data_IF_107188632560
#
_entry.id   IF_107188632560
#
_cell.length_a   1.000
_cell.length_b   1.000
_cell.length_c   1.000
_cell.angle_alpha   90.00
_cell.angle_beta   90.00
_cell.angle_gamma   90.00
#
_symmetry.space_group_name_H-M   'P 1'
#
loop_
_entity.id
_entity.type
_entity.pdbx_description
1 polymer ?
#
# COMPACT_ATOMS: atom_id res chain seq x y z
N UNK A 1 -50.64 -19.67 -14.71
CA UNK A 1 -50.60 -18.28 -13.84
C UNK A 1 -50.45 -18.89 -12.64
N UNK A 2 -48.92 -18.64 -12.72
CA UNK A 2 -48.05 -18.81 -10.92
C UNK A 2 -47.70 -17.75 -10.73
N UNK A 3 -47.85 -17.25 -9.86
CA UNK A 3 -47.20 -16.06 -9.13
C UNK A 3 -45.60 -16.56 -8.58
N UNK A 4 -44.92 -15.67 -9.58
CA UNK A 4 -43.51 -16.05 -8.52
C UNK A 4 -43.25 -14.45 -7.96
N UNK A 5 -43.41 -14.74 -6.58
CA UNK A 5 -43.30 -13.73 -5.17
C UNK A 5 -41.77 -13.75 -5.16
N UNK A 6 -41.03 -12.61 -5.70
CA UNK A 6 -39.97 -12.37 -5.29
C UNK A 6 -39.80 -11.57 -4.31
N UNK A 7 -39.69 -12.61 -3.01
CA UNK A 7 -39.21 -12.38 -1.93
C UNK A 7 -38.09 -11.16 -1.76
N UNK A 8 -38.26 -10.19 -1.34
CA UNK A 8 -37.54 -9.73 -0.21
C UNK A 8 -36.55 -10.30 0.26
N UNK A 9 -35.19 -10.00 -0.78
CA UNK A 9 -33.96 -10.11 -0.19
C UNK A 9 -33.15 -8.56 0.26
N UNK A 10 -33.48 -8.74 1.50
CA UNK A 10 -32.72 -7.32 2.31
C UNK A 10 -32.20 -6.27 1.60
N UNK A 11 -32.54 -5.18 1.58
CA UNK A 11 -32.27 -3.74 1.18
C UNK A 11 -31.01 -3.33 2.26
N UNK A 12 -29.91 -4.26 2.14
CA UNK A 12 -28.31 -3.70 2.38
C UNK A 12 -28.20 -2.67 1.73
N UNK A 13 -28.61 -1.53 1.81
CA UNK A 13 -28.09 -0.29 1.02
C UNK A 13 -26.69 0.39 1.93
N UNK A 14 -25.64 -0.08 1.32
CA UNK A 14 -24.43 -0.70 2.02
C UNK A 14 -24.21 0.79 1.54
N UNK A 15 -24.48 2.05 1.29
CA UNK A 15 -23.72 3.29 1.26
C UNK A 15 -22.42 3.61 2.14
N UNK A 16 -21.54 2.84 1.33
CA UNK A 16 -20.08 3.16 1.23
C UNK A 16 -19.68 4.33 1.57
N UNK A 17 -19.77 5.74 1.97
CA UNK A 17 -19.28 6.54 1.83
C UNK A 17 -18.17 6.33 2.80
N UNK A 18 -16.80 6.18 2.11
CA UNK A 18 -15.67 6.00 2.34
C UNK A 18 -15.07 7.49 2.68
N UNK A 19 -15.37 7.69 4.14
CA UNK A 19 -14.37 8.90 4.25
C UNK A 19 -12.91 8.49 4.80
N UNK A 20 -12.04 8.86 3.80
CA UNK A 20 -10.72 8.65 3.63
C UNK A 20 -10.54 6.61 3.75
N UNK A 21 -9.88 7.00 1.96
CA UNK A 21 -9.17 5.43 1.56
C UNK A 21 -7.54 5.73 2.36
N UNK A 22 -7.43 5.50 3.44
CA UNK A 22 -5.71 5.59 3.20
C UNK A 22 -5.01 4.35 2.44
N UNK A 23 -4.59 4.90 1.39
CA UNK A 23 -3.41 4.15 0.38
C UNK A 23 -2.29 4.08 1.05
N UNK A 24 -1.57 3.00 1.17
CA UNK A 24 -0.40 2.89 1.14
C UNK A 24 0.54 3.92 0.19
N UNK A 25 1.55 4.39 0.65
CA UNK A 25 2.11 4.96 -0.57
C UNK A 25 3.93 4.09 -1.18
N UNK A 26 4.27 3.84 -2.12
CA UNK A 26 5.57 3.57 -2.66
C UNK A 26 6.36 4.69 -2.17
N UNK A 27 6.99 4.30 -1.06
CA UNK A 27 8.58 5.25 -1.25
C UNK A 27 10.07 4.47 -0.80
N UNK A 28 10.80 5.23 -1.26
CA UNK A 28 12.08 4.76 -1.67
C UNK A 28 13.30 5.86 -0.72
N UNK A 29 13.77 4.25 -0.26
CA UNK A 29 14.79 5.31 0.80
C UNK A 29 16.02 4.84 -0.27
N UNK A 30 16.73 5.44 -0.49
CA UNK A 30 18.66 5.81 -1.04
C UNK A 30 19.64 6.08 -0.02
N UNK A 31 20.13 5.23 0.07
CA UNK A 31 22.29 5.40 0.71
C UNK A 31 23.06 5.78 -0.76
N UNK A 32 23.54 6.68 -0.23
CA UNK A 32 24.43 6.86 -1.33
C UNK A 32 25.95 6.85 -0.79
N UNK A 33 26.81 6.01 -1.19
CA UNK A 33 27.95 5.70 -0.71
C UNK A 33 29.32 7.16 -0.95
N UNK A 34 29.89 7.88 0.05
CA UNK A 34 30.87 8.11 -0.26
C UNK A 34 32.11 8.10 -1.35
N UNK A 35 32.83 8.84 -1.73
CA UNK A 35 33.30 7.57 -2.96
C UNK A 35 34.46 6.72 -2.40
N UNK A 36 35.16 7.17 -1.17
CA UNK A 36 36.16 6.35 -0.22
C UNK A 36 35.59 5.02 0.83
N UNK A 37 33.59 5.12 0.06
CA UNK A 37 33.01 4.33 1.71
C UNK A 37 33.36 2.71 0.59
N UNK A 38 34.06 2.03 1.06
CA UNK A 38 33.31 0.13 0.89
C UNK A 38 32.94 -0.36 1.45
N UNK A 39 31.46 -0.71 0.84
CA UNK A 39 30.07 -1.48 1.31
C UNK A 39 29.97 -2.70 1.19
N UNK A 40 29.96 -3.60 2.03
CA UNK A 40 29.63 -4.89 2.19
C UNK A 40 27.87 -5.35 2.40
N UNK A 41 26.99 -4.35 3.10
CA UNK A 41 25.47 -4.36 3.49
C UNK A 41 25.60 -3.47 4.02
N UNK A 42 24.02 -2.86 3.88
CA UNK A 42 23.34 -1.75 3.96
C UNK A 42 21.49 -2.11 4.03
N UNK A 43 21.17 -1.72 5.05
CA UNK A 43 20.18 -2.40 5.63
C UNK A 43 19.07 -1.14 6.46
N UNK A 44 17.85 -1.01 5.81
CA UNK A 44 16.95 0.00 6.42
C UNK A 44 16.28 -0.66 7.47
N UNK A 45 16.26 0.38 8.75
CA UNK A 45 15.26 -0.18 10.04
C UNK A 45 14.97 0.84 10.73
N UNK A 46 13.67 1.06 10.98
CA UNK A 46 13.03 2.21 11.36
C UNK A 46 11.58 1.86 12.20
N UNK A 47 10.57 2.69 12.76
CA UNK A 47 9.16 2.68 13.41
C UNK A 47 8.41 1.99 12.76
N UNK A 48 8.25 2.03 11.27
CA UNK A 48 7.81 1.35 10.65
C UNK A 48 7.77 -0.31 10.29
N UNK A 49 9.02 -1.35 10.34
CA UNK A 49 9.73 -2.74 10.55
C UNK A 49 9.93 -2.84 12.10
N UNK A 50 9.28 -2.28 13.42
CA UNK A 50 9.90 -2.49 15.12
C UNK A 50 11.38 -2.83 14.89
N UNK A 51 12.18 -1.75 14.26
CA UNK A 51 13.62 -1.81 13.85
C UNK A 51 14.13 -3.12 13.67
N UNK A 52 13.56 -4.04 12.92
CA UNK A 52 13.89 -4.94 11.86
C UNK A 52 14.73 -4.32 11.34
N UNK A 53 15.82 -5.58 10.26
CA UNK A 53 16.69 -5.39 9.36
C UNK A 53 15.99 -5.78 8.03
N UNK A 54 15.74 -4.70 7.44
CA UNK A 54 15.16 -4.84 5.57
C UNK A 54 16.03 -4.56 5.40
N UNK A 55 17.18 -5.54 4.15
CA UNK A 55 18.32 -5.37 3.34
C UNK A 55 17.48 -4.39 2.22
N UNK A 56 18.86 -3.55 1.94
CA UNK A 56 18.42 -3.00 0.93
C UNK A 56 19.66 -3.50 -0.47
N UNK A 57 19.03 -3.27 -1.90
CA UNK A 57 20.03 -3.49 -3.00
C UNK A 57 20.57 -2.77 -3.84
N UNK A 58 21.84 -2.78 -3.98
CA UNK A 58 22.96 -1.94 -4.78
C UNK A 58 22.30 -1.79 -5.79
N UNK A 59 22.38 -0.71 -6.34
CA UNK A 59 21.77 -0.26 -7.38
C UNK A 59 22.97 -0.42 -8.34
N UNK A 60 22.84 0.23 -10.16
CA UNK A 60 23.63 0.27 -10.83
C UNK A 60 24.45 1.73 -10.59
N UNK A 61 23.89 2.96 -10.20
CA UNK A 61 24.79 3.66 -10.26
C UNK A 61 25.58 3.92 -8.87
N UNK A 62 25.11 2.57 -7.80
CA UNK A 62 26.17 2.24 -6.81
C UNK A 62 25.62 2.89 -5.48
N UNK A 63 24.47 3.46 -5.50
CA UNK A 63 23.54 3.84 -4.20
C UNK A 63 23.00 2.36 -3.86
N UNK A 64 22.38 2.13 -2.59
CA UNK A 64 21.58 0.95 -2.37
C UNK A 64 20.32 1.72 -1.83
N UNK A 65 19.40 0.89 -2.33
CA UNK A 65 18.00 1.12 -2.45
C UNK A 65 16.43 0.23 -1.60
N UNK A 66 15.83 1.00 -1.30
CA UNK A 66 14.49 -0.12 -0.91
C UNK A 66 13.12 0.36 -1.22
N UNK A 67 12.27 0.17 -1.94
CA UNK A 67 11.08 0.72 -2.36
C UNK A 67 9.75 -0.17 -1.09
N UNK A 68 8.97 0.59 -0.75
CA UNK A 68 8.13 -0.03 0.48
C UNK A 68 6.81 0.33 0.13
N UNK A 69 5.75 0.34 0.87
CA UNK A 69 4.64 0.33 0.36
C UNK A 69 4.09 1.16 2.35
N UNK A 70 4.30 2.58 2.64
CA UNK A 70 4.29 2.91 4.05
C UNK A 70 2.95 3.78 3.75
N UNK A 71 1.87 3.93 4.85
CA UNK A 71 0.87 4.68 4.98
C UNK A 71 1.67 6.23 5.48
N UNK A 72 0.19 7.35 5.16
CA UNK A 72 0.56 8.36 5.25
C UNK A 72 0.92 8.66 6.68
N UNK A 73 2.11 9.74 7.11
CA UNK A 73 2.60 9.43 8.67
C UNK A 73 3.78 9.71 8.39
N UNK A 74 4.67 9.91 9.61
CA UNK A 74 6.11 10.47 10.14
C UNK A 74 6.56 9.38 10.43
N UNK A 75 8.11 8.83 10.05
CA UNK A 75 8.59 7.87 10.82
C UNK A 75 10.04 7.78 10.80
N UNK A 76 10.47 7.34 12.00
CA UNK A 76 12.01 7.61 12.26
C UNK A 76 12.59 5.84 11.66
N UNK A 77 13.99 6.17 11.04
CA UNK A 77 14.38 5.45 10.35
C UNK A 77 16.22 5.59 10.89
N UNK A 78 17.19 4.64 10.44
CA UNK A 78 18.04 4.41 10.99
C UNK A 78 19.01 3.64 9.29
N UNK A 79 19.73 3.72 8.65
CA UNK A 79 20.88 2.67 8.19
C UNK A 79 21.20 1.97 9.03
N UNK A 80 21.73 0.78 8.92
CA UNK A 80 22.48 -0.48 9.26
C UNK A 80 23.25 -0.91 8.63
N UNK A 81 24.84 0.05 8.61
CA UNK A 81 25.94 -0.03 7.36
C UNK A 81 26.87 -1.25 7.96
N UNK A 82 27.32 -1.73 7.04
CA UNK A 82 28.31 -2.86 7.24
C UNK A 82 28.03 -3.86 8.81
N UNK A 83 26.90 -3.64 9.28
CA UNK A 83 26.94 -4.37 10.29
C UNK A 83 26.96 -3.58 11.90
N UNK A 84 26.76 -2.30 11.71
CA UNK A 84 27.06 -1.04 12.60
C UNK A 84 26.00 0.40 12.37
N UNK A 85 25.75 0.65 13.11
CA UNK A 85 25.09 1.70 13.29
C UNK A 85 26.13 3.71 13.04
N UNK A 86 25.56 3.97 12.21
CA UNK A 86 25.82 5.46 12.48
C UNK A 86 25.74 6.28 13.43
N UNK A 87 26.82 6.82 14.34
CA UNK A 87 26.92 7.25 15.09
C UNK A 87 25.87 8.64 15.23
N UNK A 88 25.26 8.88 14.27
CA UNK A 88 24.62 10.10 14.64
C UNK A 88 23.74 10.47 12.71
N UNK A 89 22.74 10.36 12.39
CA UNK A 89 21.90 10.69 11.09
C UNK A 89 22.30 11.92 10.40
N UNK A 90 22.35 13.02 11.34
CA UNK A 90 22.58 14.19 10.83
C UNK A 90 24.29 14.83 11.12
N UNK A 91 24.50 14.10 11.44
CA UNK A 91 26.12 14.42 11.60
C UNK A 91 27.62 13.49 10.65
N UNK A 92 27.50 11.76 11.21
CA UNK A 92 28.15 11.38 10.69
C UNK A 92 29.11 11.37 9.24
N UNK A 93 28.53 12.17 8.30
CA UNK A 93 29.44 12.44 7.24
C UNK A 93 30.03 13.45 7.07
N UNK A 94 31.09 13.53 7.55
CA UNK A 94 32.06 14.84 8.42
C UNK A 94 30.98 15.93 8.64
N UNK A 95 30.25 15.55 9.26
CA UNK A 95 29.32 17.16 9.79
C UNK A 95 28.05 17.01 8.74
N UNK A 96 28.01 16.34 8.00
CA UNK A 96 26.26 16.25 7.19
C UNK A 96 26.02 15.27 7.34
N UNK A 97 24.63 14.92 7.29
CA UNK A 97 23.75 14.00 6.80
C UNK A 97 24.05 12.78 6.30
N UNK A 98 23.45 11.60 7.09
CA UNK A 98 24.00 10.33 6.64
C UNK A 98 22.81 10.31 5.37
N UNK A 99 21.71 10.84 5.28
CA UNK A 99 20.18 10.63 4.22
C UNK A 99 20.21 12.48 4.00
N UNK A 100 20.99 12.96 2.92
CA UNK A 100 20.20 14.08 2.82
C UNK A 100 18.75 14.89 2.06
N UNK A 101 17.83 13.75 1.99
CA UNK A 101 16.87 13.52 1.46
C UNK A 101 15.84 13.57 3.21
N UNK A 102 16.38 13.16 4.55
CA UNK A 102 15.95 13.01 5.46
C UNK A 102 15.06 14.38 5.66
N UNK A 103 13.90 14.45 6.20
CA UNK A 103 12.81 15.58 6.73
C UNK A 103 13.01 16.51 7.33
N UNK A 104 14.09 15.62 8.77
CA UNK A 104 14.35 16.15 10.29
C UNK A 104 15.27 14.72 10.56
N UNK A 105 15.42 15.22 11.75
CA UNK A 105 16.20 14.34 12.81
C UNK A 105 15.41 14.35 14.83
N UNK A 106 15.30 13.46 15.07
CA UNK A 106 15.23 12.74 16.47
C UNK A 106 16.35 12.13 17.12
N UNK A 107 16.42 12.84 18.30
CA UNK A 107 17.58 12.06 19.45
C UNK A 107 16.75 10.19 19.54
N UNK A 108 17.51 9.73 19.77
CA UNK A 108 17.43 8.24 19.74
C UNK A 108 17.93 7.66 21.07
N UNK A 109 18.06 8.74 22.08
CA UNK A 109 18.36 8.21 23.41
C UNK A 109 19.57 7.26 23.79
N UNK A 110 20.52 7.27 22.73
CA UNK A 110 21.66 6.80 23.03
C UNK A 110 22.69 7.71 22.42
N UNK A 111 22.21 8.54 22.21
CA UNK A 111 23.81 10.09 21.69
C UNK A 111 23.85 10.38 20.68
N UNK A 112 22.92 9.81 19.95
CA UNK A 112 22.68 10.14 18.13
C UNK A 112 21.14 10.90 18.27
N UNK A 113 21.40 10.30 16.73
CA UNK A 113 19.72 10.65 16.18
C UNK A 113 19.56 9.84 15.29
N UNK A 114 17.97 9.83 15.05
CA UNK A 114 17.24 9.09 13.92
C UNK A 114 16.91 10.02 12.76
N UNK A 115 16.91 9.62 11.65
CA UNK A 115 16.59 10.44 10.82
C UNK A 115 14.56 10.42 10.84
N UNK A 116 14.12 11.27 10.25
CA UNK A 116 12.73 11.17 9.92
C UNK A 116 12.43 11.36 8.33
N UNK A 117 11.41 10.58 7.92
CA UNK A 117 10.62 10.59 7.06
C UNK A 117 9.11 10.80 7.18
N UNK A 118 8.95 11.20 5.86
CA UNK A 118 7.59 11.89 5.88
C UNK A 118 6.66 11.37 4.72
N UNK A 119 5.45 10.15 4.97
CA UNK A 119 4.87 10.18 3.78
C UNK A 119 3.40 11.21 3.93
N UNK A 120 3.88 11.72 2.78
CA UNK A 120 2.25 12.44 2.35
C UNK A 120 1.18 11.69 2.03
N UNK A 121 -0.07 12.61 2.48
CA UNK A 121 -1.20 12.02 2.53
C UNK A 121 -1.15 12.07 0.39
N UNK A 122 -1.16 11.16 0.08
CA UNK A 122 -1.90 11.85 -1.37
C UNK A 122 -2.90 11.72 -1.18
N UNK A 123 -3.34 13.48 -1.01
CA UNK A 123 -4.67 13.31 -1.33
C UNK A 123 -5.21 12.98 -2.74
N UNK A 124 -5.09 11.81 -3.46
CA UNK A 124 -5.53 11.59 -4.30
C UNK A 124 -7.03 12.06 -4.58
N UNK A 125 -7.43 13.09 -5.33
CA UNK A 125 -8.96 13.71 -4.91
C UNK A 125 -10.17 12.30 -5.16
N UNK A 126 -10.73 12.35 -4.20
CA UNK A 126 -11.62 10.98 -3.64
C UNK A 126 -11.61 10.35 -4.94
N UNK A 127 -10.90 8.92 -4.81
CA UNK A 127 -10.85 7.53 -5.00
C UNK A 127 -12.36 6.99 -5.43
N UNK A 128 -13.05 7.83 -6.57
CA UNK A 128 -14.26 7.25 -7.24
C UNK A 128 -14.38 5.70 -7.21
N UNK A 129 -15.19 5.26 -6.58
CA UNK A 129 -15.58 4.27 -6.67
C UNK A 129 -17.50 3.73 -6.79
N UNK A 130 -17.55 3.04 -8.06
CA UNK A 130 -19.00 3.39 -8.46
C UNK A 130 -19.22 1.40 -8.14
N UNK A 131 -19.65 1.26 -7.87
CA UNK A 131 -20.79 -0.51 -7.22
C UNK A 131 -22.09 -0.05 -7.08
N UNK A 132 -23.00 -0.96 -8.06
CA UNK A 132 -24.44 -1.07 -8.04
C UNK A 132 -24.78 -2.21 -7.43
N UNK A 133 -24.90 -2.79 -6.90
CA UNK A 133 -25.49 -4.14 -6.35
C UNK A 133 -27.04 -4.93 -6.90
N UNK A 134 -27.80 -3.60 -7.89
CA UNK A 134 -29.07 -3.78 -8.42
C UNK A 134 -28.78 -3.67 -9.70
N UNK A 135 -27.56 -3.76 -10.51
CA UNK A 135 -27.23 -3.65 -11.71
C UNK A 135 -26.38 -4.80 -12.11
N UNK A 136 -27.20 -5.66 -12.88
CA UNK A 136 -25.78 -6.84 -13.20
C UNK A 136 -25.11 -6.61 -13.48
N UNK A 137 -24.26 -5.61 -14.26
CA UNK A 137 -23.18 -5.27 -14.36
C UNK A 137 -22.27 -5.21 -13.41
N UNK A 138 -22.63 -4.89 -12.15
CA UNK A 138 -21.35 -4.82 -10.93
C UNK A 138 -21.68 -6.22 -10.30
N UNK A 139 -22.86 -6.44 -10.05
CA UNK A 139 -23.26 -7.68 -9.06
C UNK A 139 -24.25 -8.85 -10.30
N UNK A 140 -23.76 -9.96 -10.32
CA UNK A 140 -24.25 -10.86 -10.98
C UNK A 140 -23.73 -12.43 -10.58
N UNK A 141 -25.22 -13.07 -10.47
CA UNK A 141 -25.04 -14.73 -10.37
C UNK A 141 -25.50 -15.26 -11.35
N UNK A 142 -24.81 -15.60 -11.76
CA UNK A 142 -24.79 -16.88 -13.31
C UNK A 142 -23.90 -18.04 -13.54
N UNK A 143 -24.24 -19.02 -13.88
CA UNK A 143 -23.33 -20.26 -13.89
C UNK A 143 -22.72 -20.71 -13.04
N UNK A 144 -23.44 -20.77 -11.65
CA UNK A 144 -22.80 -21.58 -10.25
C UNK A 144 -21.94 -20.46 -9.46
N UNK A 145 -21.97 -18.90 -10.02
CA UNK A 145 -20.25 -18.04 -9.60
C UNK A 145 -21.17 -16.94 -9.50
N UNK A 146 -20.40 -16.10 -8.20
CA UNK A 146 -20.67 -14.71 -8.15
C UNK A 146 -19.88 -14.00 -8.69
N UNK A 147 -20.10 -13.07 -9.43
CA UNK A 147 -18.77 -11.63 -9.93
C UNK A 147 -19.42 -10.40 -9.80
N UNK A 148 -18.42 -9.68 -8.91
CA UNK A 148 -18.16 -8.36 -8.39
C UNK A 148 -17.46 -7.88 -9.56
N UNK A 149 -17.67 -6.28 -9.90
CA UNK A 149 -17.13 -5.32 -11.22
C UNK A 149 -17.33 -4.40 -9.31
N UNK A 150 -16.25 -3.68 -9.85
CA UNK A 150 -15.96 -2.01 -9.31
C UNK A 150 -15.21 -1.58 -10.09
N UNK A 151 -15.82 -0.33 -10.71
CA UNK A 151 -15.07 0.85 -11.23
C UNK A 151 -14.76 1.85 -10.53
N UNK A 152 -13.72 2.29 -11.02
CA UNK A 152 -12.45 3.02 -10.27
C UNK A 152 -12.09 4.31 -11.30
N UNK A 153 -11.62 5.77 -10.92
CA UNK A 153 -11.41 6.31 -11.38
C UNK A 153 -9.67 5.83 -11.78
N UNK A 154 -9.37 6.46 -13.19
CA UNK A 154 -8.06 5.48 -13.76
C UNK A 154 -6.30 5.72 -13.01
N UNK A 155 -5.85 5.04 -12.57
CA UNK A 155 -4.46 4.92 -12.14
C UNK A 155 -4.61 5.36 -10.69
N UNK A 156 -5.51 5.27 -9.88
CA UNK A 156 -5.47 5.79 -8.48
C UNK A 156 -5.37 4.32 -8.05
N UNK A 157 -6.17 3.61 -8.38
CA UNK A 157 -6.22 2.26 -7.67
C UNK A 157 -5.42 0.81 -7.81
N UNK A 158 -4.16 0.62 -6.76
CA UNK A 158 -3.18 -0.23 -7.14
C UNK A 158 -3.94 -1.99 -7.11
N UNK A 159 -4.58 -2.09 -5.94
CA UNK A 159 -5.29 -3.35 -5.58
C UNK A 159 -6.52 -3.20 -5.30
N UNK A 160 -7.31 -3.94 -5.23
CA UNK A 160 -8.72 -4.36 -4.71
C UNK A 160 -8.67 -5.58 -3.83
N UNK A 161 -9.52 -5.58 -2.99
CA UNK A 161 -9.89 -7.05 -2.28
C UNK A 161 -11.30 -7.03 -1.99
N UNK A 162 -11.80 -8.42 -1.98
CA UNK A 162 -12.98 -8.60 -1.33
C UNK A 162 -12.85 -9.11 -0.02
N UNK A 163 -13.48 -8.51 1.63
CA UNK A 163 -12.65 -9.29 2.82
C UNK A 163 -14.55 -9.54 3.46
N UNK A 164 -14.42 -10.90 3.52
CA UNK A 164 -15.74 -11.30 3.90
C UNK A 164 -14.62 -12.25 5.63
N UNK A 165 -15.74 -12.40 6.40
CA UNK A 165 -15.61 -13.41 7.72
C UNK A 165 -15.03 -14.65 7.22
N UNK A 166 -15.03 -14.92 5.70
CA UNK A 166 -14.65 -16.48 5.19
C UNK A 166 -13.40 -16.12 4.59
N UNK A 167 -12.54 -14.78 4.85
CA UNK A 167 -11.42 -14.60 4.13
C UNK A 167 -11.01 -13.14 3.28
N UNK A 168 -10.16 -13.59 2.64
CA UNK A 168 -9.84 -12.29 1.28
C UNK A 168 -9.37 -12.74 0.26
N UNK A 169 -9.54 -12.12 -0.70
CA UNK A 169 -9.60 -12.39 -2.03
C UNK A 169 -9.51 -11.04 -3.00
N UNK A 170 -7.90 -11.22 -3.87
CA UNK A 170 -7.97 -10.10 -4.28
C UNK A 170 -8.71 -10.01 -5.93
N UNK A 171 -9.27 -8.80 -5.78
CA UNK A 171 -10.19 -8.48 -7.74
C UNK A 171 -8.94 -7.60 -8.54
N UNK A 172 -9.48 -8.76 -9.37
CA UNK A 172 -8.27 -8.15 -10.55
C UNK A 172 -8.82 -7.40 -11.51
N UNK A 173 -7.84 -6.47 -11.93
CA UNK A 173 -8.34 -5.37 -12.83
C UNK A 173 -8.30 -6.17 -14.31
N UNK A 174 -9.57 -6.01 -14.50
CA UNK A 174 -10.30 -6.84 -15.99
C UNK A 174 -10.15 -5.45 -16.91
N UNK A 175 -9.69 -4.15 -16.76
CA UNK A 175 -10.10 -3.19 -17.68
C UNK A 175 -9.87 -1.81 -17.58
N UNK A 176 -8.88 -1.01 -18.14
CA UNK A 176 -7.65 -0.04 -17.87
C UNK A 176 -8.28 0.80 -19.42
N UNK A 177 -9.11 1.97 -18.94
CA UNK A 177 -8.75 3.08 -19.91
C UNK A 177 -8.37 4.30 -19.57
N UNK A 178 -8.73 6.09 -20.38
CA UNK A 178 -8.43 7.01 -20.07
C UNK A 178 -9.31 7.85 -19.04
N UNK A 179 -9.77 7.43 -18.88
CA UNK A 179 -11.36 7.97 -18.31
C UNK A 179 -11.42 6.91 -16.87
N UNK A 180 -11.11 5.63 -16.68
CA UNK A 180 -11.61 4.56 -15.69
C UNK A 180 -10.87 3.30 -15.95
N UNK A 181 -11.38 2.45 -14.58
CA UNK A 181 -10.48 1.25 -14.44
C UNK A 181 -11.43 0.18 -13.78
N UNK A 182 -11.55 -0.87 -14.22
CA UNK A 182 -13.15 -2.24 -14.16
C UNK A 182 -12.06 -3.16 -13.49
N UNK A 183 -12.08 -3.51 -12.10
CA UNK A 183 -12.09 -4.74 -11.17
C UNK A 183 -12.71 -5.54 -11.42
N UNK A 184 -12.72 -7.56 -11.09
CA UNK A 184 -13.18 -7.85 -11.40
C UNK A 184 -12.63 -8.94 -10.42
N UNK A 185 -13.72 -9.72 -9.59
CA UNK A 185 -13.91 -11.38 -8.67
C UNK A 185 -15.10 -12.20 -9.23
N UNK A 186 -14.33 -13.08 -9.44
CA UNK A 186 -15.75 -14.34 -9.62
C UNK A 186 -15.05 -15.85 -8.69
N UNK A 187 -16.08 -15.56 -7.95
CA UNK A 187 -16.00 -16.88 -7.00
C UNK A 187 -16.94 -18.06 -7.45
N UNK A 188 -16.87 -19.14 -6.77
CA UNK A 188 -17.36 -20.15 -7.13
C UNK A 188 -18.36 -20.02 -6.01
N UNK A 189 -19.73 -20.11 -6.40
CA UNK A 189 -20.74 -20.19 -5.23
C UNK A 189 -20.23 -21.31 -4.31
N UNK A 190 -20.85 -21.53 -2.92
CA UNK A 190 -20.89 -22.59 -2.03
C UNK A 190 -22.09 -23.17 -2.55
N UNK A 191 -22.46 -24.48 -2.06
CA UNK A 191 -23.04 -25.21 -2.06
C UNK A 191 -24.25 -24.92 -1.69
N UNK A 192 -23.67 -24.05 -0.33
CA UNK A 192 -25.33 -23.54 0.50
C UNK A 192 -26.03 -22.44 -0.27
N UNK A 193 -25.48 -21.82 -0.96
CA UNK A 193 -25.79 -20.65 -1.82
C UNK A 193 -26.72 -20.80 -3.21
N UNK A 194 -26.65 -22.15 -3.59
CA UNK A 194 -27.19 -22.84 -5.10
C UNK A 194 -28.77 -23.14 -4.86
N UNK A 195 -30.02 -22.26 -4.60
CA UNK A 195 -30.91 -22.47 -3.88
C UNK A 195 -31.58 -20.99 -4.60
#
# INVERSE_FOLDING_TARGET
>A
MGKFIIGCILCLSIIFSINSLILAAEFTFTYIPLEDEELISVSLRGSFNSWGEWPMEKQPDGAWGITVDLEPGEYQYKFFINGKWPQDMSTARAGGPVDPNAVGYINDGFGGQNAICRIKEEVTGGVNLVHNPDDPAYLCIADERLVIRLKTSPHKVAKVFLITDEGKWPIERQLQWEYGEVFRLSLELPDSLKY
#
